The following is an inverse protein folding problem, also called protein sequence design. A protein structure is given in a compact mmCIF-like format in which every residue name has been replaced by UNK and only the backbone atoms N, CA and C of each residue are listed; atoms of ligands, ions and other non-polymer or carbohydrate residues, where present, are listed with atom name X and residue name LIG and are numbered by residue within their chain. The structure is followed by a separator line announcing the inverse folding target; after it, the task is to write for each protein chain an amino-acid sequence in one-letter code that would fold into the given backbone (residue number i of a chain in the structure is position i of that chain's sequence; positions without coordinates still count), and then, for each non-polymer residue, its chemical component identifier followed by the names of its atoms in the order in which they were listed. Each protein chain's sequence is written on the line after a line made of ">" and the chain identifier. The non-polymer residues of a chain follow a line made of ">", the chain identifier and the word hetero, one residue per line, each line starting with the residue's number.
data_IF_637159590215
#
_entry.id   IF_637159590215
#
_cell.length_a   1.000
_cell.length_b   1.000
_cell.length_c   1.000
_cell.angle_alpha   90.00
_cell.angle_beta   90.00
_cell.angle_gamma   90.00
#
_symmetry.space_group_name_H-M   'P 1'
#
loop_
_entity.id
_entity.type
_entity.pdbx_description
1 polymer ?
#
# COMPACT_ATOMS: atom_id res chain seq x y z
N UNK A 1 -0.43 -10.21 -4.32
CA UNK A 1 -1.29 -9.46 -2.84
C UNK A 1 -1.38 -7.71 -3.64
N UNK A 2 0.02 -7.28 -3.59
CA UNK A 2 0.21 -5.38 -3.81
C UNK A 2 -0.63 -5.09 -5.08
N UNK A 3 -0.80 -5.80 -5.95
CA UNK A 3 -1.60 -5.58 -7.76
C UNK A 3 -3.33 -5.89 -7.18
N UNK A 4 -3.42 -7.15 -6.24
CA UNK A 4 -4.76 -6.86 -6.24
C UNK A 4 -5.33 -5.38 -5.33
N UNK A 5 -4.40 -5.92 -4.43
CA UNK A 5 -4.98 -3.88 -3.87
C UNK A 5 -4.84 -2.66 -4.80
N UNK A 6 -3.97 -2.93 -6.07
CA UNK A 6 -3.62 -1.51 -6.53
C UNK A 6 -5.38 -1.50 -7.35
N UNK A 7 -5.21 -2.83 -7.51
CA UNK A 7 -6.57 -2.77 -8.53
C UNK A 7 -8.20 -2.02 -7.83
N UNK A 8 -8.21 -3.05 -6.68
CA UNK A 8 -9.37 -2.40 -5.63
C UNK A 8 -9.04 -0.82 -5.48
N UNK A 9 -8.04 -0.54 -4.85
CA UNK A 9 -8.14 1.35 -5.16
C UNK A 9 -8.35 1.97 -5.94
N UNK A 10 -8.47 1.44 -7.16
CA UNK A 10 -8.38 2.08 -8.52
C UNK A 10 -9.80 1.94 -8.67
N UNK A 11 -10.63 0.81 -8.16
CA UNK A 11 -11.96 0.49 -7.98
C UNK A 11 -12.73 1.92 -7.27
N UNK A 12 -12.07 1.51 -5.53
CA UNK A 12 -13.10 2.54 -4.84
C UNK A 12 -12.52 3.70 -5.00
N UNK A 13 -11.48 4.50 -5.76
CA UNK A 13 -11.09 5.63 -6.13
C UNK A 13 -12.13 6.63 -7.19
N UNK A 14 -12.42 5.73 -8.25
CA UNK A 14 -14.02 6.07 -9.45
C UNK A 14 -14.90 6.69 -8.34
N UNK A 15 -15.07 6.18 -7.48
CA UNK A 15 -16.49 6.49 -6.85
C UNK A 15 -16.21 7.61 -5.99
N UNK A 16 -14.81 8.63 -5.74
CA UNK A 16 -14.88 9.31 -5.14
C UNK A 16 -15.18 10.69 -5.82
N UNK A 17 -15.68 11.99 -5.21
CA UNK A 17 -16.39 13.34 -6.13
C UNK A 17 -15.24 13.61 -6.93
N UNK A 18 -15.54 14.49 -8.01
CA UNK A 18 -15.33 14.71 -9.27
C UNK A 18 -14.18 15.82 -8.61
N UNK A 19 -14.24 16.29 -7.32
CA UNK A 19 -13.50 17.52 -6.69
C UNK A 19 -12.02 17.47 -6.18
N UNK A 20 -12.15 15.63 -6.29
CA UNK A 20 -10.70 15.11 -5.88
C UNK A 20 -9.99 14.20 -6.47
N UNK A 21 -10.20 14.45 -7.81
CA UNK A 21 -9.46 13.70 -8.88
C UNK A 21 -8.22 14.18 -8.95
N UNK A 22 -7.22 15.11 -8.73
CA UNK A 22 -6.47 16.02 -8.30
C UNK A 22 -5.60 15.74 -7.23
N UNK A 23 -6.96 15.51 -5.95
CA UNK A 23 -6.39 15.63 -4.33
C UNK A 23 -6.41 14.08 -3.93
N UNK A 24 -7.51 13.54 -3.32
CA UNK A 24 -7.47 12.03 -2.42
C UNK A 24 -7.23 11.09 -3.50
N UNK A 25 -8.30 11.29 -4.85
CA UNK A 25 -8.02 10.21 -5.72
C UNK A 25 -6.57 9.76 -6.34
N UNK A 26 -5.89 10.77 -6.50
CA UNK A 26 -4.71 10.64 -7.49
C UNK A 26 -3.79 10.30 -5.77
N UNK A 27 -3.94 10.88 -4.65
CA UNK A 27 -3.02 10.58 -3.58
C UNK A 27 -2.91 9.01 -3.53
N UNK A 28 -4.28 8.42 -3.55
CA UNK A 28 -4.09 6.90 -3.05
C UNK A 28 -4.06 6.28 -3.76
N UNK A 29 -4.10 6.55 -5.46
CA UNK A 29 -3.60 5.66 -6.21
C UNK A 29 -1.96 5.77 -6.44
N UNK A 30 -1.22 6.58 -6.31
CA UNK A 30 0.26 7.13 -6.19
C UNK A 30 0.91 6.12 -5.25
N UNK A 31 0.18 6.15 -3.79
CA UNK A 31 0.25 5.46 -2.69
C UNK A 31 0.84 3.88 -3.32
N UNK A 32 -0.39 3.58 -3.57
CA UNK A 32 -0.93 2.13 -3.98
C UNK A 32 0.22 1.25 -4.86
N UNK A 33 0.77 2.64 -5.90
CA UNK A 33 1.46 2.07 -6.64
C UNK A 33 2.85 1.86 -6.55
N UNK A 34 3.24 2.77 -5.54
CA UNK A 34 4.77 2.85 -4.85
C UNK A 34 4.97 1.75 -3.81
N UNK A 35 3.60 1.22 -3.65
CA UNK A 35 3.78 -0.27 -2.55
C UNK A 35 4.32 -1.10 -3.67
N UNK A 36 3.82 -1.63 -4.74
CA UNK A 36 4.01 -2.65 -5.55
C UNK A 36 5.31 -2.20 -6.40
N UNK A 37 5.42 -1.26 -6.56
CA UNK A 37 6.82 -0.55 -7.56
C UNK A 37 7.95 -0.99 -6.59
N UNK A 38 8.24 -0.41 -5.45
CA UNK A 38 9.02 -1.07 -4.29
C UNK A 38 9.28 -2.21 -4.08
N UNK A 39 8.37 -2.50 -3.83
CA UNK A 39 8.72 -4.22 -4.20
C UNK A 39 9.19 -5.00 -4.75
N UNK A 40 8.51 -4.32 -6.63
CA UNK A 40 9.46 -5.26 -7.53
C UNK A 40 10.20 -4.66 -7.66
N UNK A 41 10.98 -3.34 -7.47
CA UNK A 41 12.39 -2.84 -7.47
C UNK A 41 13.34 -3.27 -6.73
N UNK A 42 12.49 -3.62 -5.60
CA UNK A 42 13.40 -4.27 -4.61
C UNK A 42 14.09 -5.73 -4.81
N UNK A 43 13.44 -6.07 -5.72
CA UNK A 43 13.45 -8.03 -5.77
C UNK A 43 14.57 -7.76 -7.37
N UNK A 44 14.72 -6.36 -7.50
CA UNK A 44 15.90 -6.48 -8.74
C UNK A 44 17.13 -5.88 -8.34
N UNK A 45 17.43 -5.85 -7.10
CA UNK A 45 18.26 -5.38 -6.61
C UNK A 45 19.50 -6.58 -6.30
N UNK A 46 21.18 -6.02 -6.02
CA UNK A 46 22.08 -7.20 -6.04
C UNK A 46 22.04 -7.62 -4.79
N UNK A 47 21.37 -6.72 -3.72
CA UNK A 47 21.93 -6.96 -2.32
C UNK A 47 20.93 -7.36 -1.78
N UNK A 48 20.54 -8.22 -0.56
CA UNK A 48 19.69 -8.41 0.33
C UNK A 48 19.73 -7.15 1.13
N UNK A 49 20.21 -6.44 1.52
CA UNK A 49 20.37 -5.42 2.60
C UNK A 49 19.54 -3.55 1.19
N UNK A 50 20.35 -4.24 0.23
CA UNK A 50 19.04 -3.33 -0.47
C UNK A 50 17.62 -3.25 -0.49
N UNK A 51 17.41 -4.48 -1.21
CA UNK A 51 16.38 -5.18 -0.96
C UNK A 51 15.24 -4.39 0.20
N UNK A 52 16.08 -4.92 1.36
CA UNK A 52 15.38 -4.86 2.52
C UNK A 52 14.87 -3.10 2.33
N UNK A 53 15.80 -2.11 1.81
CA UNK A 53 15.28 -0.80 1.97
C UNK A 53 14.35 -0.87 0.98
N UNK A 54 13.65 -1.22 -0.06
CA UNK A 54 12.90 -0.55 -0.63
C UNK A 54 11.92 -1.32 0.01
N UNK A 55 11.90 -2.62 0.95
CA UNK A 55 10.69 -3.22 1.60
C UNK A 55 10.05 -1.61 2.37
N UNK A 56 11.10 -1.86 3.14
CA UNK A 56 10.57 -0.80 4.07
C UNK A 56 9.88 0.67 3.58
N UNK A 57 10.57 0.65 2.15
CA UNK A 57 10.04 1.72 1.22
C UNK A 57 8.74 1.71 0.91
N UNK A 58 8.49 0.34 0.70
CA UNK A 58 6.98 -0.12 0.10
C UNK A 58 6.19 -0.06 1.67
N UNK A 59 6.43 -0.45 2.55
CA UNK A 59 6.14 0.00 4.02
C UNK A 59 5.62 1.05 4.57
N UNK A 60 6.38 2.32 4.40
CA UNK A 60 5.98 3.77 4.16
C UNK A 60 4.89 3.78 3.18
N UNK A 61 4.86 3.38 2.06
CA UNK A 61 4.10 3.62 1.05
C UNK A 61 2.56 2.86 1.53
N UNK A 62 2.70 2.23 1.85
CA UNK A 62 1.35 1.37 2.58
C UNK A 62 0.67 1.78 3.64
N UNK A 63 1.69 2.21 4.81
CA UNK A 63 1.44 3.35 5.91
C UNK A 63 0.07 4.74 5.46
N UNK A 64 1.20 5.32 4.33
CA UNK A 64 0.22 6.40 3.87
C UNK A 64 -0.85 6.22 3.24
N UNK A 65 -1.21 4.75 2.16
CA UNK A 65 -2.65 4.15 1.78
C UNK A 65 -3.15 3.58 2.88
N UNK A 66 -2.81 3.52 4.13
CA UNK A 66 -4.01 2.90 5.35
C UNK A 66 -4.70 4.28 5.88
N UNK A 67 -3.26 5.64 5.94
CA UNK A 67 -3.87 6.85 6.18
C UNK A 67 -5.19 7.69 5.22
N UNK A 68 -5.06 7.35 3.99
CA UNK A 68 -5.74 8.10 3.20
C UNK A 68 -7.07 7.20 3.00
N UNK A 69 -7.02 5.72 3.20
CA UNK A 69 -8.13 5.34 2.63
C UNK A 69 -9.20 5.68 4.67
N UNK A 70 -8.44 5.69 5.64
CA UNK A 70 -9.46 5.79 6.60
C UNK A 70 -9.95 7.28 6.90
N UNK A 71 -9.33 8.50 6.15
CA UNK A 71 -9.68 9.78 5.53
C UNK A 71 -11.18 9.74 4.62
N UNK A 72 -10.50 8.84 3.82
CA UNK A 72 -11.72 8.74 2.43
C UNK A 72 -13.01 8.19 3.02
N UNK A 73 -12.99 7.33 4.43
CA UNK A 73 -14.41 6.71 5.14
C UNK A 73 -14.63 8.29 5.75
N UNK A 74 -13.81 8.75 6.53
CA UNK A 74 -14.34 9.57 7.18
C UNK A 74 -15.54 11.13 6.47
N UNK A 75 -14.69 11.20 5.36
CA UNK A 75 -15.69 11.93 4.47
C UNK A 75 -16.52 11.29 3.49
N UNK A 76 -16.62 9.94 3.86
CA UNK A 76 -17.93 9.78 3.40
C UNK A 76 -17.49 9.07 2.31
N UNK A 77 -16.50 9.07 1.44
CA UNK A 77 -16.74 8.69 0.35
C UNK A 77 -16.23 7.36 -0.04
N UNK A 78 -15.84 6.51 0.82
CA UNK A 78 -16.00 4.89 1.07
C UNK A 78 -16.56 4.03 2.04
N UNK A 79 -17.69 3.38 1.58
CA UNK A 79 -18.38 2.97 2.82
C UNK A 79 -17.77 1.92 3.74
N UNK A 80 -18.50 1.59 5.08
CA UNK A 80 -17.95 0.93 5.91
C UNK A 80 -17.42 -0.43 5.87
N UNK A 81 -18.21 -0.87 4.48
CA UNK A 81 -17.79 -2.50 4.45
C UNK A 81 -16.96 -2.44 3.00
N UNK A 82 -16.77 -1.86 2.09
CA UNK A 82 -15.88 -1.86 1.40
C UNK A 82 -14.05 -1.20 2.10
N UNK A 83 -14.58 0.04 3.44
CA UNK A 83 -13.44 0.09 3.90
C UNK A 83 -12.98 -1.32 4.96
N UNK A 84 -14.01 -2.14 5.58
CA UNK A 84 -13.47 -2.72 5.95
C UNK A 84 -12.04 -4.17 5.16
N UNK A 85 -12.87 -4.34 4.50
CA UNK A 85 -12.44 -5.32 3.46
C UNK A 85 -10.86 -4.98 2.77
N UNK A 86 -10.67 -3.53 2.53
CA UNK A 86 -9.68 -2.87 2.24
C UNK A 86 -8.73 -3.26 2.58
N UNK A 87 -8.94 -2.16 4.22
CA UNK A 87 -8.26 -2.15 5.03
C UNK A 87 -7.63 -3.46 5.78
N UNK A 88 -8.68 -4.58 6.27
CA UNK A 88 -7.77 -6.09 6.03
C UNK A 88 -6.70 -6.47 5.38
N UNK A 89 -6.97 -6.19 4.11
CA UNK A 89 -6.06 -6.48 2.58
C UNK A 89 -4.36 -6.07 3.36
N UNK A 90 -4.79 -4.36 3.64
CA UNK A 90 -3.80 -3.69 3.71
C UNK A 90 -2.87 -4.04 4.68
N UNK A 91 -3.56 -4.42 6.14
CA UNK A 91 -2.79 -4.85 7.24
C UNK A 91 -2.56 -6.21 7.19
N UNK A 92 -2.78 -7.23 6.36
CA UNK A 92 -2.09 -8.50 5.69
C UNK A 92 -0.90 -8.41 5.34
N UNK A 93 -1.08 -7.04 4.02
CA UNK A 93 0.25 -6.80 3.21
C UNK A 93 1.22 -6.44 4.45
N UNK A 94 1.03 -5.42 5.22
CA UNK A 94 2.28 -5.08 6.12
C UNK A 94 2.57 -5.83 7.33
N UNK A 95 1.59 -7.45 7.40
CA UNK A 95 2.56 -8.25 8.35
C UNK A 95 2.91 -9.30 7.13
N UNK A 96 2.59 -9.09 6.51
CA UNK A 96 3.28 -10.18 5.37
C UNK A 96 5.01 -9.38 4.88
N UNK A 97 5.25 -8.16 4.79
CA UNK A 97 6.49 -7.11 5.01
C UNK A 97 7.19 -7.20 5.32
N UNK A 98 6.78 -6.92 7.03
CA UNK A 98 7.46 -7.25 7.56
C UNK A 98 7.87 -8.44 8.45
N UNK A 99 7.16 -9.69 8.18
CA UNK A 99 7.88 -10.83 8.09
C UNK A 99 8.73 -11.39 7.33
N UNK A 100 8.84 -10.88 6.07
CA UNK A 100 10.09 -11.14 5.24
C UNK A 100 11.54 -10.39 5.66
N UNK A 101 10.99 -9.05 5.66
CA UNK A 101 11.90 -8.38 6.51
C UNK A 101 13.07 -8.80 7.33
N UNK A 102 12.33 -9.55 8.58
CA UNK A 102 12.34 -9.74 9.90
C UNK A 102 13.40 -10.99 9.32
N UNK A 103 13.06 -12.35 8.19
CA UNK A 103 13.34 -13.47 7.73
C UNK A 103 14.71 -13.06 7.25
N UNK A 104 14.69 -11.85 6.27
CA UNK A 104 15.76 -11.47 5.45
C UNK A 104 17.55 -10.94 6.38
N UNK A 105 16.48 -10.63 7.57
CA UNK A 105 17.78 -9.72 8.33
C UNK A 105 17.88 -10.66 9.31
N UNK A 106 17.30 -11.64 9.95
CA UNK A 106 17.61 -12.85 10.73
C UNK A 106 18.72 -13.66 9.70
N UNK A 107 18.29 -14.28 8.94
CA UNK A 107 19.28 -15.21 7.67
C UNK A 107 20.75 -14.63 7.74
N UNK A 108 21.14 -13.02 7.64
CA UNK A 108 22.64 -12.95 7.49
C UNK A 108 23.03 -12.20 9.04
N UNK A 109 22.43 -12.73 9.93
CA UNK A 109 22.95 -12.56 10.96
C UNK A 109 24.44 -13.43 11.46
#
# INVERSE_FOLDING_TARGET
>A
MAMEINKEVYEISKGFPVEERYGMFSQMRRSSISVASNIAEGCGRKTEKEFVTFLYNAMGSLKELECQLFIARDLGYVDSIVFEKVSGKLDLLGKKLISFIKYIKEKNE
#
